data_IF_758307197601
#
_entry.id   IF_758307197601
#
_cell.length_a   1.000
_cell.length_b   1.000
_cell.length_c   1.000
_cell.angle_alpha   90.00
_cell.angle_beta   90.00
_cell.angle_gamma   90.00
#
_symmetry.space_group_name_H-M   'P 1'
#
loop_
_entity.id
_entity.type
_entity.pdbx_description
1 polymer ?
#
# COMPACT_ATOMS: atom_id res chain seq x y z
N UNK A 1 8.14 -8.41 19.41
CA UNK A 1 9.50 -8.10 18.37
C UNK A 1 9.58 -8.85 17.04
N UNK A 2 9.19 -7.91 16.26
CA UNK A 2 9.59 -8.25 14.72
C UNK A 2 11.09 -8.69 14.54
N UNK A 3 10.85 -9.84 13.63
CA UNK A 3 12.33 -9.70 13.38
C UNK A 3 13.08 -9.17 12.04
N UNK A 4 13.34 -7.88 11.85
CA UNK A 4 13.85 -7.24 10.39
C UNK A 4 15.37 -8.01 10.47
N UNK A 5 14.63 -7.96 8.46
CA UNK A 5 15.57 -8.32 7.57
C UNK A 5 16.71 -7.45 7.16
N UNK A 6 17.71 -8.32 7.83
CA UNK A 6 19.06 -7.35 6.81
C UNK A 6 18.48 -6.54 5.67
N UNK A 7 19.35 -5.35 5.42
CA UNK A 7 18.79 -5.05 4.22
C UNK A 7 19.73 -5.10 3.33
N UNK A 8 18.65 -5.36 2.30
CA UNK A 8 19.85 -5.53 0.49
C UNK A 8 20.05 -4.47 0.01
N UNK A 9 20.94 -4.00 -0.16
CA UNK A 9 21.72 -2.94 -1.25
C UNK A 9 22.64 -3.59 -2.30
N UNK A 10 21.81 -2.76 -3.37
CA UNK A 10 22.28 -2.70 -4.70
C UNK A 10 22.58 -1.50 -5.43
N UNK A 11 23.40 -1.48 -6.57
CA UNK A 11 23.57 -0.34 -7.46
C UNK A 11 22.26 -0.17 -8.63
N UNK A 12 21.50 1.06 -8.01
CA UNK A 12 20.08 1.33 -8.99
C UNK A 12 20.80 2.30 -10.40
N UNK A 13 20.06 1.84 -11.39
CA UNK A 13 20.00 2.88 -12.50
C UNK A 13 18.69 3.85 -13.23
N UNK A 14 17.25 3.19 -12.47
CA UNK A 14 16.54 3.62 -12.87
C UNK A 14 16.34 5.71 -12.08
N UNK A 15 14.79 5.91 -12.08
CA UNK A 15 14.29 6.61 -11.71
C UNK A 15 14.15 6.93 -9.86
N UNK A 16 14.64 7.39 -9.08
CA UNK A 16 14.22 7.01 -7.30
C UNK A 16 12.72 7.06 -7.23
N UNK A 17 13.01 5.76 -6.21
CA UNK A 17 11.47 5.87 -6.04
C UNK A 17 11.45 5.25 -4.40
N UNK A 18 10.23 5.34 -3.66
CA UNK A 18 9.90 4.80 -2.18
C UNK A 18 8.89 3.84 -2.80
N UNK A 19 8.71 2.63 -2.30
CA UNK A 19 7.97 1.65 -2.06
C UNK A 19 8.18 0.76 -0.80
N UNK A 20 6.77 0.82 -0.15
CA UNK A 20 6.25 0.49 1.07
C UNK A 20 5.22 -0.99 0.96
N UNK A 21 5.93 -1.49 1.22
CA UNK A 21 4.61 -3.02 1.45
C UNK A 21 4.61 -3.71 3.23
N UNK A 22 3.30 -3.74 3.29
CA UNK A 22 3.18 -4.40 4.32
C UNK A 22 2.36 -5.46 4.68
N UNK A 23 2.45 -6.39 5.15
CA UNK A 23 1.33 -7.26 5.59
C UNK A 23 0.27 -6.74 7.12
N UNK A 24 -1.17 -6.90 6.91
CA UNK A 24 -2.11 -7.20 8.29
C UNK A 24 -1.85 -7.74 8.76
N UNK A 25 -1.57 -7.96 10.35
CA UNK A 25 -1.52 -9.05 11.49
C UNK A 25 -3.12 -8.77 11.70
N UNK A 26 -4.21 -9.55 11.04
CA UNK A 26 -5.61 -9.63 11.07
C UNK A 26 -6.04 -10.15 12.52
N UNK A 27 -5.50 -10.96 12.98
CA UNK A 27 -5.42 -11.39 14.18
C UNK A 27 -5.73 -11.04 15.42
N UNK A 28 -5.03 -9.65 15.42
CA UNK A 28 -5.02 -8.79 16.48
C UNK A 28 -6.26 -7.66 15.89
N UNK A 29 -6.61 -7.62 15.10
CA UNK A 29 -8.16 -7.40 14.88
C UNK A 29 -9.15 -8.01 14.82
N UNK A 30 -9.18 -9.00 15.40
CA UNK A 30 -9.50 -10.53 15.05
C UNK A 30 -10.70 -10.23 13.69
N UNK A 31 -9.78 -10.36 12.69
CA UNK A 31 -10.31 -10.31 11.42
C UNK A 31 -9.52 -11.73 10.82
N UNK A 32 -10.38 -12.37 10.08
CA UNK A 32 -9.82 -13.01 8.83
C UNK A 32 -9.55 -12.60 7.41
N UNK A 33 -10.28 -11.39 6.68
CA UNK A 33 -9.48 -11.00 5.35
C UNK A 33 -10.23 -9.71 5.73
N UNK A 34 -9.59 -8.83 4.70
CA UNK A 34 -9.96 -7.34 4.83
C UNK A 34 -11.23 -7.74 3.65
N UNK A 35 -12.20 -7.22 4.34
CA UNK A 35 -13.40 -7.01 3.68
C UNK A 35 -14.02 -5.68 2.77
N UNK A 36 -15.07 -5.99 2.30
CA UNK A 36 -15.65 -4.90 1.38
C UNK A 36 -15.58 -3.22 2.37
N UNK A 37 -15.85 -3.53 3.52
CA UNK A 37 -15.97 -2.04 4.49
C UNK A 37 -14.55 -1.26 4.93
N UNK A 38 -13.55 -1.91 4.99
CA UNK A 38 -12.39 -1.61 4.93
C UNK A 38 -12.00 -1.81 3.87
N UNK A 39 -11.90 -2.38 2.64
CA UNK A 39 -11.22 -1.58 1.43
C UNK A 39 -12.51 -0.35 0.83
N UNK A 40 -13.07 -0.34 1.02
CA UNK A 40 -13.76 1.17 0.94
C UNK A 40 -13.74 2.33 1.59
N UNK A 41 -12.93 1.68 2.67
CA UNK A 41 -12.33 3.13 3.51
C UNK A 41 -10.69 3.78 3.44
N UNK A 42 -10.35 2.19 2.80
CA UNK A 42 -8.82 2.39 2.24
C UNK A 42 -8.99 3.10 0.42
N UNK A 43 -10.26 2.89 -0.25
CA UNK A 43 -10.46 3.30 -1.02
C UNK A 43 -10.62 4.59 -1.33
N UNK A 44 -11.43 5.27 -0.13
CA UNK A 44 -11.92 6.69 0.36
C UNK A 44 -10.77 7.29 0.63
N UNK A 45 -10.01 6.51 1.07
CA UNK A 45 -7.98 7.94 1.60
C UNK A 45 -7.61 7.69 0.36
N UNK A 46 -6.94 6.77 -0.83
CA UNK A 46 -6.91 7.00 -1.75
C UNK A 46 -7.28 8.24 -2.73
N UNK A 47 -8.36 8.69 -3.00
CA UNK A 47 -9.54 9.97 -3.24
C UNK A 47 -8.97 11.02 -2.81
N UNK A 48 -8.99 11.00 -0.89
CA UNK A 48 -8.43 12.03 -0.42
C UNK A 48 -7.04 12.42 -0.60
N UNK A 49 -5.95 11.79 -0.68
CA UNK A 49 -4.86 12.29 -0.99
C UNK A 49 -4.86 12.74 -2.43
N UNK A 50 -5.26 12.06 -3.52
CA UNK A 50 -5.31 12.56 -4.79
C UNK A 50 -5.57 14.05 -4.99
N UNK A 51 -6.85 14.01 -3.87
CA UNK A 51 -7.47 15.62 -3.99
C UNK A 51 -6.97 16.22 -3.26
N UNK A 52 -6.11 16.36 -2.80
CA UNK A 52 -5.11 17.45 -1.30
C UNK A 52 -4.03 17.19 -1.85
N UNK A 53 -3.71 16.52 -2.83
CA UNK A 53 -1.79 16.67 -3.51
C UNK A 53 -1.72 17.84 -4.91
N UNK A 54 -1.20 18.44 -5.11
CA UNK A 54 -1.12 19.20 -6.32
C UNK A 54 -0.23 18.40 -7.13
N UNK A 55 -0.15 17.92 -8.88
CA UNK A 55 0.68 17.42 -9.02
C UNK A 55 1.14 16.36 -8.90
N UNK A 56 0.69 15.30 -8.06
CA UNK A 56 0.69 13.93 -7.70
C UNK A 56 -0.36 13.31 -8.37
N UNK A 57 0.51 11.79 -9.23
CA UNK A 57 -0.74 11.50 -9.97
C UNK A 57 -0.50 10.26 -8.88
N UNK A 58 -1.75 9.76 -8.22
CA UNK A 58 -2.11 8.51 -7.67
C UNK A 58 -2.75 7.31 -8.37
N UNK A 59 -2.35 6.51 -8.30
CA UNK A 59 -2.96 5.05 -8.81
C UNK A 59 -3.44 4.05 -7.96
N UNK A 60 -4.56 3.87 -8.04
CA UNK A 60 -5.26 2.57 -7.53
C UNK A 60 -5.71 1.53 -8.51
N UNK A 61 -5.43 0.46 -7.87
CA UNK A 61 -5.19 -0.81 -8.67
C UNK A 61 -6.75 -1.19 -9.53
N UNK A 62 -7.11 -1.39 -10.49
CA UNK A 62 -8.27 -2.22 -11.01
C UNK A 62 -9.12 -3.27 -10.24
N UNK A 63 -10.28 -3.62 -10.11
CA UNK A 63 -11.33 -5.01 -10.19
C UNK A 63 -10.23 -6.48 -10.59
N UNK A 64 -10.56 -6.71 -8.76
CA UNK A 64 -10.24 -7.95 -8.95
C UNK A 64 -9.58 -8.52 -7.06
N UNK A 65 -10.57 -8.50 -6.62
CA UNK A 65 -10.51 -9.68 -5.32
C UNK A 65 -9.45 -10.47 -4.52
N UNK A 66 -8.41 -10.41 -4.53
CA UNK A 66 -7.50 -10.64 -4.44
C UNK A 66 -6.25 -9.45 -3.77
N UNK A 67 -6.62 -8.89 -2.26
CA UNK A 67 -5.61 -7.79 -2.08
C UNK A 67 -3.61 -8.22 -2.26
N UNK A 68 -3.17 -7.72 -3.13
CA UNK A 68 -1.73 -7.57 -2.96
C UNK A 68 -1.18 -6.12 -2.55
N UNK A 69 -0.09 -6.18 -2.58
CA UNK A 69 0.33 -4.79 -2.27
C UNK A 69 0.49 -3.78 -2.70
N UNK A 70 -0.35 -2.38 -2.42
CA UNK A 70 -0.44 -0.87 -3.01
C UNK A 70 0.83 -0.44 -3.56
N UNK A 71 1.38 -0.26 -4.68
CA UNK A 71 2.19 0.21 -5.40
C UNK A 71 1.83 1.93 -5.49
N UNK A 72 2.12 2.53 -4.25
CA UNK A 72 2.08 3.97 -4.18
C UNK A 72 3.83 4.61 -4.76
N UNK A 73 3.45 5.27 -5.98
CA UNK A 73 5.24 5.72 -6.41
C UNK A 73 4.68 7.02 -6.74
N UNK A 74 5.65 7.30 -5.50
CA UNK A 74 5.63 9.23 -5.29
C UNK A 74 6.89 9.25 -6.19
#
# INVERSE_FOLDING_TARGET
>A
MTRDNIPEIRTYSGSSFTEITFSLDLEKFKMVALDQDILAVFSRRDVEIAACTRGVKVLVRGEGLSWKPTRMRI
#
